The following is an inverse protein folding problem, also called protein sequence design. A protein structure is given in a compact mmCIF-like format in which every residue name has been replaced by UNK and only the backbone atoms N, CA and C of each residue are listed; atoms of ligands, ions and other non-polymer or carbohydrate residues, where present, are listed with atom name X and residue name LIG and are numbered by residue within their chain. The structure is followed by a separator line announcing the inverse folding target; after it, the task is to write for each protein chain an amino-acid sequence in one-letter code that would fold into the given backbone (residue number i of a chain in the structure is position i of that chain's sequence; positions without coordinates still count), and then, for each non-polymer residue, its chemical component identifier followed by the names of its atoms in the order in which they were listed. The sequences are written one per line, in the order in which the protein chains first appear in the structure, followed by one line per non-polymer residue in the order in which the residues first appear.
data_IF_328890752411
#
_entry.id   IF_328890752411
#
_cell.length_a   1.000
_cell.length_b   1.000
_cell.length_c   1.000
_cell.angle_alpha   90.00
_cell.angle_beta   90.00
_cell.angle_gamma   90.00
#
_symmetry.space_group_name_H-M   'P 1'
#
loop_
_entity.id
_entity.type
_entity.pdbx_description
1 polymer ?
#
# COMPACT_ATOMS: atom_id res chain seq x y z
N UNK A 1 17.78 -22.92 8.45
CA UNK A 1 16.90 -21.65 8.46
C UNK A 1 17.24 -20.56 7.69
N UNK A 2 18.10 -20.86 7.05
CA UNK A 2 18.78 -19.73 5.61
C UNK A 2 18.36 -19.83 4.44
N UNK A 3 17.66 -21.32 3.75
CA UNK A 3 16.81 -21.72 2.43
C UNK A 3 16.22 -20.87 2.11
N UNK A 4 15.18 -20.48 3.10
CA UNK A 4 14.16 -19.36 2.33
C UNK A 4 14.53 -17.49 1.83
N UNK A 5 15.39 -17.54 2.92
CA UNK A 5 16.16 -16.00 2.62
C UNK A 5 16.90 -15.66 1.47
N UNK A 6 17.60 -17.26 0.85
CA UNK A 6 18.45 -17.16 -0.01
C UNK A 6 18.12 -16.96 -1.58
N UNK A 7 16.29 -17.44 -1.21
CA UNK A 7 15.63 -17.19 -2.29
C UNK A 7 15.27 -15.69 -2.66
N UNK A 8 14.95 -15.07 -1.49
CA UNK A 8 14.45 -13.73 -1.78
C UNK A 8 15.58 -12.87 -1.94
N UNK A 9 16.63 -13.10 -1.58
CA UNK A 9 18.14 -12.64 -1.69
C UNK A 9 18.39 -12.40 -3.24
N UNK A 10 18.67 -13.81 -4.09
CA UNK A 10 18.61 -14.47 -5.00
C UNK A 10 17.46 -13.54 -6.34
N UNK A 11 16.64 -13.44 -5.92
CA UNK A 11 15.62 -13.18 -6.36
C UNK A 11 15.66 -11.15 -6.72
N UNK A 12 16.17 -10.93 -5.62
CA UNK A 12 16.13 -9.29 -5.09
C UNK A 12 17.53 -8.51 -6.57
N UNK A 13 18.74 -9.52 -6.31
CA UNK A 13 19.58 -9.49 -6.96
C UNK A 13 19.42 -9.56 -8.63
N UNK A 14 18.62 -10.50 -8.86
CA UNK A 14 17.74 -10.69 -10.60
C UNK A 14 17.00 -9.47 -10.80
N UNK A 15 15.79 -9.12 -9.94
CA UNK A 15 15.17 -7.99 -10.15
C UNK A 15 16.12 -6.65 -10.01
N UNK A 16 17.07 -6.34 -9.36
CA UNK A 16 18.01 -5.14 -9.12
C UNK A 16 19.05 -5.03 -10.80
N UNK A 17 19.63 -6.73 -11.25
CA UNK A 17 20.06 -6.69 -12.41
C UNK A 17 19.71 -6.42 -13.70
N UNK A 18 18.08 -6.57 -13.44
CA UNK A 18 17.24 -6.93 -14.76
C UNK A 18 16.91 -4.96 -14.82
N UNK A 19 16.57 -4.37 -13.94
CA UNK A 19 16.61 -3.20 -13.56
C UNK A 19 17.76 -2.09 -14.16
N UNK A 20 18.67 -2.96 -13.65
CA UNK A 20 20.32 -2.32 -13.99
C UNK A 20 20.20 -2.36 -15.48
N UNK A 21 20.02 -3.47 -16.12
CA UNK A 21 20.53 -3.47 -17.11
C UNK A 21 19.34 -2.83 -17.82
N UNK A 22 17.77 -2.51 -17.71
CA UNK A 22 17.04 -2.30 -18.42
C UNK A 22 16.49 -0.84 -18.52
N UNK A 23 16.84 0.33 -17.06
CA UNK A 23 17.51 1.22 -17.32
C UNK A 23 18.14 1.86 -18.16
N UNK A 24 18.98 1.17 -19.48
CA UNK A 24 19.21 2.35 -20.27
C UNK A 24 18.71 2.75 -21.39
N UNK A 25 19.16 4.34 -21.34
CA UNK A 25 19.44 4.60 -20.88
C UNK A 25 19.37 5.22 -19.05
N UNK A 26 20.09 5.46 -18.79
CA UNK A 26 20.07 6.31 -16.79
C UNK A 26 19.10 7.26 -16.66
N UNK A 27 18.21 7.42 -16.26
CA UNK A 27 17.11 8.16 -15.73
C UNK A 27 17.24 9.90 -15.71
N UNK A 28 18.68 9.86 -14.98
CA UNK A 28 19.75 10.96 -14.84
C UNK A 28 20.34 12.03 -16.38
N UNK A 29 20.78 10.78 -16.97
CA UNK A 29 21.24 11.70 -18.30
C UNK A 29 20.12 11.86 -19.07
N UNK A 30 19.29 11.24 -19.35
CA UNK A 30 17.39 11.50 -19.92
C UNK A 30 17.05 12.62 -19.26
N UNK A 31 17.03 12.95 -18.42
CA UNK A 31 16.34 14.45 -17.52
C UNK A 31 17.93 15.96 -17.66
N UNK A 32 18.65 15.40 -17.57
CA UNK A 32 19.50 16.59 -18.28
C UNK A 32 19.91 16.75 -19.41
N UNK A 33 19.63 15.73 -20.50
CA UNK A 33 19.37 15.94 -21.84
C UNK A 33 17.74 16.67 -22.12
N UNK A 34 16.47 16.16 -21.42
CA UNK A 34 15.82 17.61 -21.65
C UNK A 34 15.59 18.43 -21.28
N UNK A 35 16.13 18.83 -19.77
CA UNK A 35 16.06 20.12 -19.43
C UNK A 35 17.54 20.89 -20.49
N UNK A 36 18.19 20.24 -20.94
CA UNK A 36 19.18 21.19 -21.78
C UNK A 36 18.52 21.58 -23.29
N UNK A 37 17.34 20.52 -23.53
CA UNK A 37 16.15 20.95 -24.90
C UNK A 37 15.45 21.35 -24.30
N UNK A 38 14.63 21.69 -23.37
CA UNK A 38 13.66 22.67 -22.68
C UNK A 38 14.17 23.40 -21.72
N UNK A 39 14.77 24.27 -22.01
CA UNK A 39 14.92 25.21 -20.45
C UNK A 39 13.69 25.70 -19.93
N UNK A 40 13.03 26.02 -20.32
CA UNK A 40 11.22 26.71 -20.11
C UNK A 40 10.44 25.56 -19.34
N UNK A 41 10.74 24.58 -19.54
CA UNK A 41 9.97 22.98 -19.27
C UNK A 41 10.50 22.69 -17.76
N UNK A 42 11.65 23.37 -16.91
CA UNK A 42 11.35 22.98 -15.44
C UNK A 42 10.90 24.55 -15.13
N UNK A 43 9.96 23.61 -14.16
CA UNK A 43 8.79 24.83 -13.50
C UNK A 43 9.53 25.82 -13.08
N UNK A 44 9.61 27.06 -13.08
CA UNK A 44 10.35 28.17 -12.85
C UNK A 44 9.74 28.45 -11.42
N UNK A 45 8.82 27.64 -10.62
CA UNK A 45 7.94 27.16 -9.39
C UNK A 45 9.00 26.94 -8.67
N UNK A 46 9.68 27.50 -7.77
CA UNK A 46 10.51 26.81 -6.72
C UNK A 46 9.92 25.32 -5.91
N UNK A 47 11.14 24.73 -5.22
CA UNK A 47 10.67 23.58 -4.97
C UNK A 47 9.98 24.16 -3.39
N UNK A 48 8.89 23.27 -3.39
CA UNK A 48 8.29 24.01 -2.34
C UNK A 48 8.39 23.01 -1.22
N UNK A 49 8.62 23.69 0.13
CA UNK A 49 8.84 23.16 1.43
C UNK A 49 8.32 21.81 1.97
N UNK A 50 8.58 20.54 2.60
CA UNK A 50 8.03 19.71 2.49
C UNK A 50 7.20 19.71 3.63
N UNK A 51 6.88 20.87 4.16
CA UNK A 51 5.79 21.53 5.44
C UNK A 51 4.16 21.51 4.39
N UNK A 52 4.87 22.22 2.91
CA UNK A 52 3.54 22.90 2.08
C UNK A 52 3.51 21.79 1.11
N UNK A 53 4.00 20.62 1.29
CA UNK A 53 3.98 19.53 0.14
C UNK A 53 2.96 18.69 1.38
N UNK A 54 3.76 18.27 2.04
CA UNK A 54 2.74 17.53 3.34
C UNK A 54 0.91 17.65 3.43
N UNK A 55 0.60 19.40 3.44
CA UNK A 55 -0.17 19.92 3.22
C UNK A 55 -0.99 19.62 2.63
N UNK A 56 -0.95 19.71 1.32
CA UNK A 56 -1.30 18.85 0.14
C UNK A 56 -2.62 18.12 0.45
N UNK A 57 -3.89 18.23 0.04
CA UNK A 57 -5.27 17.34 -0.09
C UNK A 57 -4.90 15.72 -0.40
N UNK A 58 -4.09 16.29 -1.99
CA UNK A 58 -3.59 14.64 -2.43
C UNK A 58 -2.53 14.22 -1.99
N UNK A 59 -1.28 15.07 -1.27
CA UNK A 59 -0.34 14.15 -0.64
C UNK A 59 -1.14 13.35 1.05
N UNK A 60 -1.85 14.34 1.25
CA UNK A 60 -2.58 13.65 2.13
C UNK A 60 -3.04 12.63 2.44
N UNK A 61 -4.18 12.45 1.08
CA UNK A 61 -5.51 11.23 0.94
C UNK A 61 -4.24 10.13 0.64
N UNK A 62 -3.25 10.08 -0.19
CA UNK A 62 -1.81 9.39 -0.47
C UNK A 62 -1.71 8.77 0.62
N UNK A 63 -0.43 9.36 1.01
CA UNK A 63 0.20 8.95 2.91
C UNK A 63 -1.04 8.21 3.53
N UNK A 64 -1.87 9.06 3.99
CA UNK A 64 -2.80 7.97 4.82
C UNK A 64 -3.17 6.90 3.98
N UNK A 65 -3.57 6.85 2.91
CA UNK A 65 -3.97 5.34 2.30
C UNK A 65 -3.01 4.85 2.14
N UNK A 66 -1.61 4.80 2.22
CA UNK A 66 -0.55 3.91 2.02
C UNK A 66 -0.48 3.46 3.32
N UNK A 67 -0.17 4.68 4.69
CA UNK A 67 -0.05 4.13 5.59
C UNK A 67 -1.13 2.87 6.45
N UNK A 68 -2.46 3.45 6.35
CA UNK A 68 -3.50 2.48 6.31
C UNK A 68 -3.60 1.56 6.33
N UNK A 69 -3.41 0.92 4.73
CA UNK A 69 -3.15 -0.06 3.81
C UNK A 69 -2.02 -0.59 4.64
N UNK A 70 -0.58 -0.16 4.99
CA UNK A 70 0.31 -0.81 5.24
C UNK A 70 0.13 -1.73 6.60
N UNK A 71 -0.01 -0.78 8.27
CA UNK A 71 -0.91 -1.37 9.07
C UNK A 71 -2.10 -2.20 9.03
N UNK A 72 -2.98 -1.93 8.43
CA UNK A 72 -4.00 -3.37 7.92
C UNK A 72 -3.62 -4.60 7.50
N UNK A 73 -2.38 -4.33 6.26
CA UNK A 73 -1.57 -5.73 5.99
C UNK A 73 -0.38 -6.29 6.96
N UNK A 74 -0.44 -5.30 7.87
CA UNK A 74 1.03 -6.05 9.18
C UNK A 74 -0.06 -7.20 10.23
N UNK A 75 -1.05 -6.53 10.71
CA UNK A 75 -2.08 -6.62 11.85
C UNK A 75 -1.90 -8.17 11.88
N UNK A 76 -2.59 -8.59 10.84
CA UNK A 76 -3.14 -10.06 10.70
C UNK A 76 -2.10 -11.15 10.38
N UNK A 77 -0.92 -10.61 9.53
CA UNK A 77 0.15 -11.11 9.35
C UNK A 77 0.86 -11.70 10.44
N UNK A 78 1.28 -11.13 11.51
CA UNK A 78 1.67 -11.02 12.32
C UNK A 78 1.10 -12.35 13.42
N UNK A 79 -0.15 -12.26 13.42
CA UNK A 79 -0.61 -12.88 14.41
C UNK A 79 -1.51 -14.34 13.83
N UNK A 80 -1.60 -14.15 12.65
CA UNK A 80 -2.25 -15.71 12.40
C UNK A 80 -1.18 -16.89 12.03
N UNK A 81 -0.25 -17.04 11.89
CA UNK A 81 0.65 -18.29 12.62
C UNK A 81 0.51 -18.78 14.40
N UNK A 82 0.36 -17.56 14.95
CA UNK A 82 0.01 -17.93 16.75
C UNK A 82 -1.32 -18.25 16.54
N UNK A 83 -2.62 -17.94 16.13
CA UNK A 83 -3.71 -18.01 15.89
C UNK A 83 -3.98 -19.26 14.88
N UNK A 84 -3.00 -19.66 13.81
CA UNK A 84 -3.35 -21.74 13.35
C UNK A 84 -2.64 -21.96 14.23
N UNK A 85 -1.61 -21.94 14.98
CA UNK A 85 -1.08 -23.30 15.87
C UNK A 85 -2.04 -23.00 16.88
N UNK A 86 -2.56 -22.20 17.52
CA UNK A 86 -3.70 -22.41 18.57
C UNK A 86 -4.95 -23.14 17.94
N UNK A 87 -4.96 -23.31 16.73
CA UNK A 87 -5.97 -24.42 16.40
C UNK A 87 -5.79 -25.88 15.63
N UNK A 88 -4.14 -25.70 15.69
CA UNK A 88 -3.53 -27.48 15.61
C UNK A 88 -3.34 -27.57 14.02
N UNK A 89 -3.17 -26.24 13.18
CA UNK A 89 -2.97 -26.32 11.84
C UNK A 89 -1.34 -26.76 11.90
N UNK A 90 -1.01 -27.39 10.55
CA UNK A 90 0.27 -27.67 10.23
C UNK A 90 0.91 -26.86 9.94
N UNK A 91 2.29 -26.99 9.77
CA UNK A 91 3.06 -26.06 9.30
C UNK A 91 3.20 -25.37 7.68
N UNK A 92 3.13 -26.51 7.19
CA UNK A 92 2.60 -26.93 5.77
C UNK A 92 1.41 -25.70 5.22
N UNK A 93 0.45 -25.83 6.30
CA UNK A 93 -0.97 -24.84 5.79
C UNK A 93 -0.47 -23.06 6.41
N UNK A 94 0.34 -23.13 7.11
CA UNK A 94 1.23 -21.97 7.51
C UNK A 94 1.33 -21.51 6.49
N UNK A 95 2.27 -22.11 5.58
CA UNK A 95 3.34 -21.34 4.39
C UNK A 95 2.18 -21.40 3.07
N UNK A 96 1.37 -22.24 3.19
CA UNK A 96 0.06 -22.04 2.19
C UNK A 96 -0.01 -20.78 2.13
N UNK A 97 -1.02 -20.61 3.22
CA UNK A 97 -1.74 -19.29 3.70
C UNK A 97 -0.80 -17.63 3.25
N UNK A 98 0.55 -17.81 4.20
CA UNK A 98 1.78 -16.85 3.55
C UNK A 98 1.98 -16.55 2.05
N UNK A 99 2.31 -17.76 0.98
CA UNK A 99 2.03 -18.05 -0.12
C UNK A 99 0.87 -17.48 -0.37
N UNK A 100 -0.25 -17.56 -0.63
CA UNK A 100 -1.48 -16.68 -1.01
C UNK A 100 -1.57 -15.41 -0.78
N UNK A 101 -1.23 -15.08 0.70
CA UNK A 101 -1.22 -13.70 1.04
C UNK A 101 -0.23 -12.77 -0.06
N UNK A 102 0.96 -13.49 -0.37
CA UNK A 102 2.14 -12.80 -1.41
C UNK A 102 1.86 -12.85 -2.63
N UNK A 103 1.23 -14.20 -2.85
CA UNK A 103 0.48 -14.12 -4.25
C UNK A 103 -0.71 -12.75 -4.33
N UNK A 104 -1.63 -12.35 -3.89
CA UNK A 104 -2.30 -11.07 -3.91
C UNK A 104 -1.56 -9.84 -3.52
N UNK A 105 -0.38 -10.00 -2.56
CA UNK A 105 -0.09 -8.92 -3.19
C UNK A 105 1.09 -8.18 -4.07
N UNK A 106 0.92 -9.59 -4.99
CA UNK A 106 2.10 -8.78 -5.81
C UNK A 106 2.12 -9.26 -7.45
N UNK A 107 1.54 -10.59 -7.65
CA UNK A 107 0.78 -11.30 -8.49
C UNK A 107 0.16 -10.15 -9.71
N UNK A 108 -0.26 -9.65 -8.92
CA UNK A 108 -1.57 -8.13 -9.69
C UNK A 108 -1.39 -6.99 -10.28
N UNK A 109 0.13 -6.54 -9.46
CA UNK A 109 0.67 -5.35 -9.60
C UNK A 109 0.76 -4.67 -10.93
N UNK A 110 0.76 -5.50 -12.04
CA UNK A 110 0.56 -5.18 -13.56
C UNK A 110 -0.93 -4.20 -13.77
N UNK A 111 -2.07 -5.42 -13.14
CA UNK A 111 -3.23 -5.30 -13.08
C UNK A 111 -3.63 -3.70 -12.24
N UNK A 112 -3.09 -3.97 -11.21
CA UNK A 112 -3.82 -2.77 -9.95
C UNK A 112 -2.76 -1.32 -10.79
N UNK A 113 -2.03 -1.35 -11.62
CA UNK A 113 -0.97 -0.34 -12.34
C UNK A 113 -2.18 0.09 -13.26
N UNK A 114 -2.62 -0.49 -13.88
CA UNK A 114 -3.45 -0.66 -15.46
C UNK A 114 -4.76 0.13 -14.63
N UNK A 115 -5.45 -0.43 -13.90
CA UNK A 115 -6.74 -0.08 -12.91
C UNK A 115 -6.23 1.74 -12.66
N UNK A 116 -5.32 1.56 -12.37
CA UNK A 116 -5.16 3.24 -11.40
C UNK A 116 -5.47 4.21 -12.71
N UNK A 117 -4.88 3.85 -13.42
CA UNK A 117 -4.80 4.66 -14.87
C UNK A 117 -5.84 4.97 -15.68
N UNK A 118 -6.78 3.96 -15.48
CA UNK A 118 -7.51 3.69 -16.00
C UNK A 118 -8.84 4.52 -15.77
N UNK A 119 -9.18 3.65 -14.15
CA UNK A 119 -10.36 4.16 -13.25
C UNK A 119 -10.25 5.13 -12.56
N UNK A 120 -8.72 5.55 -12.52
CA UNK A 120 -8.56 6.79 -11.71
C UNK A 120 -7.68 6.17 -10.09
N UNK A 121 -7.23 7.17 -9.28
CA UNK A 121 -6.36 6.69 -8.90
C UNK A 121 -6.85 6.50 -7.05
N UNK A 122 -8.17 7.49 -6.59
CA UNK A 122 -9.24 7.45 -5.78
C UNK A 122 -9.97 6.21 -5.69
N UNK A 123 -10.47 6.09 -7.20
CA UNK A 123 -11.82 4.57 -7.71
C UNK A 123 -11.00 3.24 -6.92
N UNK A 124 -9.66 2.98 -7.01
CA UNK A 124 -8.90 2.26 -6.80
C UNK A 124 -8.28 2.07 -5.38
N UNK A 125 -7.80 2.93 -4.71
CA UNK A 125 -8.28 3.31 -3.45
C UNK A 125 -9.26 2.89 -2.72
N UNK A 126 -10.57 3.24 -3.03
CA UNK A 126 -12.04 2.70 -2.42
C UNK A 126 -12.40 1.22 -2.61
N UNK A 127 -11.63 0.57 -4.00
CA UNK A 127 -11.68 -0.69 -4.31
C UNK A 127 -10.87 -1.67 -2.99
N UNK A 128 -9.97 -1.45 -3.28
CA UNK A 128 -8.65 -1.70 -1.84
C UNK A 128 -9.41 -1.71 -0.72
N UNK A 129 -9.64 -0.53 -0.32
CA UNK A 129 -10.07 -0.32 0.89
C UNK A 129 -10.67 -1.24 1.10
N UNK A 130 -12.31 -1.99 0.33
CA UNK A 130 -13.35 -2.33 0.55
C UNK A 130 -12.57 -3.38 0.74
N UNK A 131 -11.81 -3.88 -0.04
CA UNK A 131 -11.51 -5.49 -0.22
C UNK A 131 -10.60 -5.97 0.77
N UNK A 132 -9.85 -4.99 0.95
CA UNK A 132 -9.38 -5.19 3.00
C UNK A 132 -10.63 -5.36 4.11
N UNK A 133 -11.32 -5.16 3.94
CA UNK A 133 -12.17 -4.56 5.25
C UNK A 133 -13.41 -5.97 4.88
N UNK A 134 -13.52 -6.63 3.79
CA UNK A 134 -14.26 -7.91 3.82
C UNK A 134 -13.71 -9.15 3.92
N UNK A 135 -12.29 -8.86 3.62
CA UNK A 135 -10.88 -9.98 3.82
C UNK A 135 -10.68 -9.94 5.63
N UNK A 136 -10.78 -8.77 6.34
CA UNK A 136 -10.76 -8.25 7.84
C UNK A 136 -11.72 -8.92 7.96
N UNK A 137 -13.57 -8.78 7.80
CA UNK A 137 -14.47 -9.25 8.09
C UNK A 137 -14.55 -11.02 8.02
N UNK A 138 -14.07 -11.56 7.36
CA UNK A 138 -14.41 -12.86 6.85
C UNK A 138 -12.95 -13.65 7.42
N UNK A 139 -12.17 -13.30 8.05
CA UNK A 139 -10.67 -13.62 8.81
C UNK A 139 -11.43 -13.49 10.47
N UNK A 140 -12.39 -12.73 10.44
CA UNK A 140 -12.62 -12.41 12.18
C UNK A 140 -13.43 -13.37 12.69
N UNK A 141 -14.32 -14.58 12.01
CA UNK A 141 -14.95 -15.83 12.68
C UNK A 141 -14.18 -17.04 11.79
N UNK A 142 -13.03 -17.07 11.22
CA UNK A 142 -12.39 -18.11 10.79
C UNK A 142 -11.55 -18.65 11.59
N UNK A 143 -11.58 -19.99 11.63
CA UNK A 143 -10.83 -21.34 12.01
C UNK A 143 -10.73 -22.10 11.47
N UNK A 144 -11.22 -22.60 10.42
CA UNK A 144 -10.69 -23.13 9.21
C UNK A 144 -9.70 -22.50 8.40
N UNK A 145 -9.12 -23.44 7.46
CA UNK A 145 -7.81 -23.08 6.87
C UNK A 145 -8.51 -22.49 5.61
N UNK A 146 -9.54 -23.00 4.67
CA UNK A 146 -9.66 -22.55 3.50
C UNK A 146 -10.51 -21.20 3.48
N UNK A 147 -10.90 -20.69 4.66
CA UNK A 147 -11.51 -19.32 4.65
C UNK A 147 -10.16 -18.13 5.26
N UNK A 148 -9.52 -19.09 5.83
CA UNK A 148 -8.29 -17.93 6.33
C UNK A 148 -7.05 -18.00 5.32
N UNK A 149 -7.02 -18.59 3.97
CA UNK A 149 -5.89 -18.57 3.23
C UNK A 149 -7.16 -17.55 2.01
N UNK A 150 -8.26 -18.09 1.87
CA UNK A 150 -9.10 -17.22 1.15
C UNK A 150 -8.81 -15.31 1.51
N UNK A 151 -9.47 -15.22 2.98
CA UNK A 151 -9.31 -14.02 3.42
C UNK A 151 -7.68 -13.51 3.36
N UNK A 152 -6.80 -13.76 3.63
CA UNK A 152 -5.34 -13.59 3.36
C UNK A 152 -5.04 -13.17 1.88
N UNK A 153 -5.10 -14.20 0.88
CA UNK A 153 -4.92 -13.43 -0.06
C UNK A 153 -5.59 -12.53 -0.41
N UNK A 154 -7.34 -12.48 -0.23
CA UNK A 154 -7.72 -11.03 -0.54
C UNK A 154 -7.27 -10.06 0.20
N UNK A 155 -6.90 -9.90 1.62
CA UNK A 155 -5.85 -9.01 2.16
C UNK A 155 -4.73 -8.48 1.40
N UNK A 156 -4.14 -9.70 0.84
CA UNK A 156 -3.22 -8.65 -0.03
C UNK A 156 -3.22 -8.36 -1.50
N UNK A 157 -4.37 -8.38 -1.81
CA UNK A 157 -4.79 -7.83 -3.54
C UNK A 157 -5.40 -6.66 -3.13
N UNK A 158 -6.38 -6.44 -1.79
CA UNK A 158 -7.17 -5.37 -1.35
C UNK A 158 -5.79 -4.23 -0.72
N UNK A 159 -4.45 -4.45 -0.42
CA UNK A 159 -3.30 -4.05 -0.19
C UNK A 159 -2.67 -2.93 -1.35
N UNK A 160 -2.76 -4.02 -2.25
CA UNK A 160 -2.04 -3.98 -3.60
C UNK A 160 -2.82 -2.49 -4.38
N UNK A 161 -3.93 -2.93 -4.65
CA UNK A 161 -5.06 -1.74 -4.88
C UNK A 161 -4.78 -0.68 -4.16
N UNK A 162 -4.65 -0.37 -3.08
CA UNK A 162 -5.01 0.65 -2.54
C UNK A 162 -3.09 1.19 -2.08
N UNK A 163 -2.10 0.31 -2.00
CA UNK A 163 -1.08 1.14 -1.70
C UNK A 163 -0.70 1.33 -3.60
N UNK A 164 -0.71 0.48 -5.12
CA UNK A 164 -0.16 0.85 -5.81
C UNK A 164 -1.19 2.31 -6.37
N UNK A 165 -2.04 2.47 -6.17
CA UNK A 165 -2.85 3.90 -6.24
C UNK A 165 -2.71 4.62 -5.54
N UNK A 166 -2.06 4.92 -4.31
CA UNK A 166 -1.90 5.80 -3.20
C UNK A 166 -0.33 5.94 -3.65
N UNK A 167 0.59 4.92 -3.84
CA UNK A 167 1.85 5.61 -4.20
C UNK A 167 1.73 6.53 -5.64
N UNK A 168 0.95 5.99 -6.92
CA UNK A 168 0.60 6.88 -7.87
C UNK A 168 -0.17 7.89 -7.65
N UNK A 169 -1.08 8.24 -6.76
CA UNK A 169 -1.70 9.66 -6.19
C UNK A 169 -0.58 10.25 -5.80
N UNK A 170 0.30 9.95 -4.75
CA UNK A 170 1.59 10.92 -4.12
C UNK A 170 2.41 10.86 -5.40
N UNK A 171 2.74 10.40 -6.11
CA UNK A 171 3.50 10.91 -7.28
C UNK A 171 2.77 11.59 -8.05
N UNK A 172 1.74 11.48 -8.38
CA UNK A 172 0.91 12.78 -9.55
C UNK A 172 1.10 14.16 -8.59
N UNK A 173 1.12 14.33 -7.49
CA UNK A 173 1.70 15.58 -6.36
C UNK A 173 2.71 16.05 -6.49
N UNK A 174 3.73 15.32 -6.66
CA UNK A 174 5.39 15.40 -6.25
C UNK A 174 6.12 16.25 -7.49
N UNK A 175 6.50 17.38 -7.93
CA UNK A 175 7.75 17.54 -8.76
C UNK A 175 8.54 17.17 -9.31
N UNK A 176 9.43 16.70 -9.97
CA UNK A 176 11.05 15.89 -9.62
C UNK A 176 12.01 16.25 -8.59
N UNK A 177 11.98 17.48 -8.25
CA UNK A 177 12.74 18.02 -7.05
C UNK A 177 12.17 17.46 -5.36
N UNK A 178 10.41 17.02 -5.63
CA UNK A 178 10.14 16.75 -4.04
C UNK A 178 10.20 16.02 -3.75
N UNK A 179 10.27 14.40 -4.72
CA UNK A 179 9.86 13.03 -4.80
C UNK A 179 10.89 12.40 -3.77
N UNK A 180 11.97 12.97 -3.56
CA UNK A 180 12.93 12.17 -3.03
C UNK A 180 12.51 12.33 -1.46
N UNK A 181 12.62 13.85 -1.14
CA UNK A 181 12.18 14.18 0.06
C UNK A 181 10.74 13.73 0.81
N UNK A 182 9.90 13.66 -0.12
CA UNK A 182 8.55 13.43 0.42
C UNK A 182 8.09 12.01 0.43
N UNK A 183 9.13 11.11 -0.28
CA UNK A 183 9.39 9.81 -0.31
C UNK A 183 9.25 9.44 0.84
N UNK A 184 10.98 9.70 1.07
CA UNK A 184 11.78 9.11 2.36
C UNK A 184 10.61 9.89 3.80
N UNK A 185 10.10 10.66 3.75
CA UNK A 185 9.15 11.09 4.61
C UNK A 185 8.25 9.93 5.02
N UNK A 186 7.38 9.27 3.37
CA UNK A 186 6.19 8.75 3.27
C UNK A 186 6.62 7.54 3.59
N UNK A 187 8.34 6.96 3.75
CA UNK A 187 8.71 5.74 4.29
C UNK A 187 8.46 5.74 5.60
N UNK A 188 9.10 7.15 6.09
CA UNK A 188 9.19 6.80 7.57
C UNK A 188 7.71 6.70 8.12
N UNK A 189 6.77 6.92 7.65
CA UNK A 189 5.58 7.15 8.28
C UNK A 189 5.14 5.69 8.14
N UNK A 190 5.54 5.09 6.84
CA UNK A 190 4.81 3.89 6.62
C UNK A 190 5.58 2.55 7.65
N UNK A 191 6.99 2.86 8.00
CA UNK A 191 7.86 2.34 8.50
C UNK A 191 6.98 2.86 10.24
N UNK A 192 6.98 4.03 10.63
CA UNK A 192 6.56 3.99 12.05
C UNK A 192 4.96 3.38 12.49
N UNK A 193 3.99 3.29 11.45
CA UNK A 193 2.85 3.22 11.29
C UNK A 193 2.61 1.04 11.41
N UNK A 194 3.51 0.96 10.80
CA UNK A 194 4.14 -0.95 10.64
C UNK A 194 4.28 -1.50 12.21
N UNK A 195 5.19 -0.56 12.80
CA UNK A 195 5.82 -0.48 14.06
C UNK A 195 4.86 -0.53 15.14
N UNK A 196 4.72 0.66 15.06
CA UNK A 196 2.93 0.84 15.90
C UNK A 196 1.91 -0.46 15.48
N UNK A 197 1.25 -0.77 14.98
CA UNK A 197 1.10 -1.50 14.49
C UNK A 197 0.92 -3.12 14.97
N UNK A 198 2.29 -3.50 14.51
CA UNK A 198 2.59 -5.31 15.29
C UNK A 198 2.61 -4.74 16.72
N UNK A 199 2.89 -3.67 17.73
CA UNK A 199 2.95 -4.01 19.20
C UNK A 199 1.59 -3.85 19.20
N UNK A 200 0.29 -3.04 18.65
CA UNK A 200 -0.69 -3.00 19.11
C UNK A 200 -1.64 -4.30 18.64
N UNK A 201 -1.40 -4.79 17.48
CA UNK A 201 -1.63 -6.40 17.27
C UNK A 201 -1.33 -7.59 18.38
N UNK A 202 -0.20 -7.62 18.70
CA UNK A 202 0.22 -8.28 20.30
C UNK A 202 -0.88 -7.85 21.28
N UNK A 203 -1.03 -6.63 21.54
CA UNK A 203 -2.22 -6.30 22.82
C UNK A 203 -3.71 -6.39 22.19
N UNK A 204 -3.78 -6.17 21.05
CA UNK A 204 -5.33 -6.72 21.07
C UNK A 204 -5.85 -8.17 20.81
N UNK A 205 -4.97 -8.78 20.44
CA UNK A 205 -5.06 -10.43 20.36
C UNK A 205 -4.55 -10.89 21.91
N UNK A 206 -4.03 -9.92 22.54
CA UNK A 206 -3.93 -10.82 24.14
C UNK A 206 -5.34 -10.68 24.53
N UNK A 207 -5.70 -9.53 24.66
CA UNK A 207 -7.17 -8.94 25.05
C UNK A 207 -8.71 -9.66 24.35
N UNK A 208 -8.48 -9.81 23.29
CA UNK A 208 -9.42 -9.92 22.78
C UNK A 208 -9.61 -11.11 21.40
N UNK A 209 -8.69 -11.45 21.09
CA UNK A 209 -8.17 -12.61 20.51
C UNK A 209 -8.11 -12.11 19.35
N UNK A 210 -8.31 -12.95 17.74
CA UNK A 210 -8.16 -13.08 16.14
C UNK A 210 -8.99 -11.77 15.93
N UNK A 211 -10.36 -12.44 16.05
CA UNK A 211 -11.75 -12.08 15.51
C UNK A 211 -11.43 -10.22 16.40
N UNK A 212 -11.67 -9.97 17.23
CA UNK A 212 -11.25 -8.45 17.48
C UNK A 212 -10.13 -7.93 16.99
N UNK A 213 -9.03 -8.54 16.95
CA UNK A 213 -8.01 -8.31 16.15
C UNK A 213 -8.10 -7.80 14.23
N UNK A 214 -9.27 -8.94 13.79
CA UNK A 214 -9.26 -8.76 12.68
C UNK A 214 -10.53 -7.33 12.46
N UNK A 215 -10.86 -7.41 13.33
CA UNK A 215 -12.25 -6.26 13.16
C UNK A 215 -11.37 -4.65 13.37
N UNK A 216 -10.82 -4.87 14.38
CA UNK A 216 -9.90 -3.40 14.48
C UNK A 216 -8.98 -3.38 13.41
N UNK A 217 -8.82 -4.30 12.52
CA UNK A 217 -8.09 -4.21 10.80
C UNK A 217 -8.93 -3.49 10.38
N UNK A 218 -10.28 -4.38 10.03
CA UNK A 218 -10.95 -3.45 9.62
C UNK A 218 -11.37 -2.05 9.21
N UNK A 219 -11.63 -1.88 10.92
CA UNK A 219 -12.06 -0.34 11.42
C UNK A 219 -10.67 0.14 10.60
N UNK A 220 -9.63 0.07 10.93
CA UNK A 220 -8.23 0.76 10.33
C UNK A 220 -8.29 0.87 8.56
N UNK A 221 -8.64 0.03 8.11
CA UNK A 221 -9.58 -0.06 6.34
C UNK A 221 -9.99 0.94 6.37
N UNK A 222 -11.08 1.36 7.22
CA UNK A 222 -12.36 2.65 7.01
C UNK A 222 -11.51 3.89 6.67
N UNK A 223 -10.05 4.31 7.50
CA UNK A 223 -9.51 5.41 7.31
C UNK A 223 -9.18 5.79 5.36
N UNK A 224 -8.44 4.86 4.46
CA UNK A 224 -8.22 4.87 3.45
C UNK A 224 -9.50 4.58 2.79
N UNK A 225 -10.68 4.22 2.92
CA UNK A 225 -12.01 4.69 2.34
C UNK A 225 -12.55 5.88 1.96
N UNK A 226 -12.38 6.32 4.01
CA UNK A 226 -13.14 7.86 3.88
C UNK A 226 -12.25 8.92 2.87
N UNK A 227 -10.95 9.10 3.01
CA UNK A 227 -9.98 10.09 2.37
C UNK A 227 -9.68 9.86 1.07
N UNK A 228 -10.39 7.96 0.09
CA UNK A 228 -10.46 8.19 -0.88
C UNK A 228 -11.80 8.85 -1.82
N UNK A 229 -13.10 8.22 -0.37
CA UNK A 229 -14.07 9.00 -0.77
C UNK A 229 -14.21 10.94 -0.89
N UNK A 230 -13.86 11.11 0.40
CA UNK A 230 -13.38 12.63 0.09
C UNK A 230 -12.64 13.24 -0.75
N UNK A 231 -11.62 12.23 -1.17
CA UNK A 231 -10.83 13.49 -2.33
C UNK A 231 -11.89 12.97 -3.19
N UNK A 232 -12.54 12.07 -3.49
CA UNK A 232 -13.47 11.79 -4.93
C UNK A 232 -14.65 13.30 -4.91
N UNK A 233 -15.04 13.27 -3.73
CA UNK A 233 -16.31 14.25 -3.99
C UNK A 233 -15.62 15.28 -3.63
N UNK A 234 -14.95 16.14 -3.04
CA UNK A 234 -13.89 17.38 -2.95
C UNK A 234 -13.68 17.58 -4.70
N UNK A 235 -12.87 16.63 -5.32
CA UNK A 235 -12.56 16.98 -6.28
C UNK A 235 -14.19 17.44 -7.48
N UNK A 236 -14.82 16.48 -7.27
CA UNK A 236 -16.44 17.23 -7.86
C UNK A 236 -16.94 18.53 -7.77
N UNK A 237 -16.59 18.76 -6.27
CA UNK A 237 -16.86 20.50 -5.95
C UNK A 237 -16.65 21.09 -6.56
N UNK A 238 -15.23 20.96 -7.39
CA UNK A 238 -14.21 22.57 -7.62
C UNK A 238 -14.20 22.57 -9.36
N UNK A 239 -15.10 21.03 -10.04
CA UNK A 239 -15.16 21.09 -11.01
C UNK A 239 -17.08 21.99 -11.07
N UNK A 240 -17.67 21.72 -10.61
CA UNK A 240 -18.89 22.58 -10.87
C UNK A 240 -18.78 24.10 -10.85
N UNK A 241 -19.12 24.15 -12.12
CA UNK A 241 -19.34 26.11 -12.30
C UNK A 241 -20.10 26.78 -11.26
N UNK A 242 -19.99 27.95 -11.30
CA UNK A 242 -20.83 28.50 -10.33
C UNK A 242 -22.25 28.87 -10.90
N UNK A 243 -22.86 28.70 -9.81
CA UNK A 243 -24.32 28.35 -10.40
C UNK A 243 -24.88 30.05 -10.57
N UNK A 244 -26.08 30.08 -11.66
CA UNK A 244 -26.42 31.40 -12.64
C UNK A 244 -26.98 32.25 -11.54
#
# INVERSE_FOLDING_TARGET
MAGPYSVGFAGLIMAAMLIFAGLRPDPRDVGREIARIYPESVPRQGIRSLSEVVRQPGVIVATVSMVFAQMVMMVPMSITSVHMKAHQHPLSAVSLVISAHTLGMFAFSILSGRMTDRWGRGQVIILGSVVMIVSCLMAAPSTGLVPLVVALFLLGLGWNFAYVAGSTLLADQLSPGERAKTQGFNDLLLNLGSAASQVLSGVVYAVGGFGIMALAAAAAALAPLVMAIWWQTAGRRIAAPPEP
#
